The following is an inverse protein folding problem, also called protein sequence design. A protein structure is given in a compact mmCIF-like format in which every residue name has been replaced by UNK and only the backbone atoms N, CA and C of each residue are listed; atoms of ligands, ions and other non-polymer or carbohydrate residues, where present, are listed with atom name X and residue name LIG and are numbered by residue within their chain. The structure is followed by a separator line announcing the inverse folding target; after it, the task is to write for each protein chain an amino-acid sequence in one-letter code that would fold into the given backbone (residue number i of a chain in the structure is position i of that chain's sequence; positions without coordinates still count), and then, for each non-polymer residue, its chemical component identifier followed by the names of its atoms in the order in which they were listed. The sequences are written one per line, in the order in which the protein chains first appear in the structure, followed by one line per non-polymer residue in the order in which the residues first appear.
data_IF_046329051821
#
_entry.id   IF_046329051821
#
_cell.length_a   1.000
_cell.length_b   1.000
_cell.length_c   1.000
_cell.angle_alpha   90.00
_cell.angle_beta   90.00
_cell.angle_gamma   90.00
#
_symmetry.space_group_name_H-M   'P 1'
#
loop_
_entity.id
_entity.type
_entity.pdbx_description
1 polymer ?
#
# COMPACT_ATOMS: atom_id res chain seq x y z
N UNK A 1 83.57 -8.73 -34.86
CA UNK A 1 82.34 -9.47 -35.25
C UNK A 1 81.71 -9.11 -34.08
N UNK A 2 80.91 -8.08 -34.28
CA UNK A 2 80.06 -7.83 -32.98
C UNK A 2 78.41 -8.28 -33.49
N UNK A 3 77.34 -8.93 -32.79
CA UNK A 3 76.21 -8.98 -33.11
C UNK A 3 75.10 -8.29 -33.18
N UNK A 4 73.99 -7.87 -33.75
CA UNK A 4 73.24 -6.83 -34.10
C UNK A 4 72.04 -6.98 -32.85
N UNK A 5 71.79 -5.79 -32.43
CA UNK A 5 70.83 -5.10 -31.41
C UNK A 5 69.15 -5.68 -32.13
N UNK A 6 68.56 -5.96 -30.82
CA UNK A 6 67.39 -6.86 -31.17
C UNK A 6 66.50 -5.73 -30.47
N UNK A 7 65.42 -5.04 -31.24
CA UNK A 7 64.31 -3.83 -30.93
C UNK A 7 63.63 -4.69 -30.70
N UNK A 8 62.41 -4.57 -29.24
CA UNK A 8 61.36 -4.88 -28.57
C UNK A 8 60.40 -3.68 -29.03
N UNK A 9 59.35 -4.26 -29.36
CA UNK A 9 57.98 -3.29 -29.56
C UNK A 9 57.20 -2.91 -28.51
N UNK A 10 57.33 -1.66 -28.27
CA UNK A 10 56.62 -1.39 -26.79
C UNK A 10 55.09 -1.67 -26.78
N UNK A 11 54.51 -2.10 -25.93
CA UNK A 11 52.96 -2.84 -25.68
C UNK A 11 52.39 -1.12 -25.21
N UNK A 12 51.72 -0.53 -25.85
CA UNK A 12 51.15 0.47 -25.78
C UNK A 12 49.63 0.58 -24.88
N UNK A 13 49.74 0.35 -23.80
CA UNK A 13 48.67 -0.17 -23.05
C UNK A 13 47.40 1.45 -22.79
N UNK A 14 46.63 1.03 -24.39
CA UNK A 14 45.39 1.88 -23.96
C UNK A 14 44.34 2.06 -22.80
N UNK A 15 44.25 3.45 -21.71
CA UNK A 15 43.49 3.20 -20.95
C UNK A 15 42.34 3.67 -21.55
N UNK A 16 41.04 2.99 -21.72
CA UNK A 16 39.91 3.06 -21.77
C UNK A 16 39.33 3.64 -20.55
N UNK A 17 38.95 4.78 -20.34
CA UNK A 17 38.36 5.61 -19.69
C UNK A 17 36.63 5.11 -19.46
N UNK A 18 36.11 4.81 -18.55
CA UNK A 18 34.68 4.59 -18.60
C UNK A 18 34.16 5.21 -18.24
N UNK A 19 33.66 5.96 -19.58
CA UNK A 19 32.38 7.15 -19.19
C UNK A 19 31.71 6.63 -17.73
N UNK A 20 32.09 7.35 -17.17
CA UNK A 20 30.89 7.76 -16.48
C UNK A 20 29.55 8.00 -16.72
N UNK A 21 28.22 7.30 -16.49
CA UNK A 21 26.97 7.52 -17.01
C UNK A 21 26.77 8.48 -16.70
N UNK A 22 25.77 9.40 -17.32
CA UNK A 22 25.23 10.85 -16.89
C UNK A 22 24.51 10.75 -15.72
N UNK A 23 24.77 11.95 -14.49
CA UNK A 23 23.72 11.50 -13.45
C UNK A 23 22.89 11.78 -14.24
N UNK A 24 21.27 10.61 -13.47
CA UNK A 24 19.96 10.34 -13.75
C UNK A 24 19.72 12.06 -13.33
N UNK A 25 18.79 12.75 -14.31
CA UNK A 25 18.23 14.32 -13.81
C UNK A 25 17.55 13.80 -12.56
N UNK A 26 17.45 15.08 -11.82
CA UNK A 26 17.30 14.93 -10.43
C UNK A 26 15.42 14.51 -10.53
N UNK A 27 14.97 13.39 -9.50
CA UNK A 27 13.87 13.39 -9.55
C UNK A 27 12.65 14.69 -9.41
N UNK A 28 11.80 14.57 -9.92
CA UNK A 28 10.98 15.62 -10.12
C UNK A 28 10.51 15.98 -8.37
N UNK A 29 9.80 17.13 -7.67
CA UNK A 29 9.43 17.13 -6.40
C UNK A 29 8.03 17.78 -7.09
N UNK A 30 6.86 17.27 -6.20
CA UNK A 30 5.20 17.90 -6.82
C UNK A 30 4.81 18.22 -5.25
N UNK A 31 4.47 20.13 -4.77
CA UNK A 31 3.59 19.41 -3.91
C UNK A 31 2.29 19.64 -4.31
N UNK A 32 1.43 18.93 -4.03
CA UNK A 32 -0.39 19.12 -4.19
C UNK A 32 -0.67 20.43 -3.39
N UNK A 33 -1.70 21.08 -3.83
CA UNK A 33 -1.93 22.00 -3.77
C UNK A 33 -3.70 21.80 -3.28
N UNK A 34 -4.64 21.53 -2.05
CA UNK A 34 -6.02 21.70 -2.25
C UNK A 34 -6.81 22.61 -3.01
N UNK A 35 -8.11 22.20 -3.06
CA UNK A 35 -8.80 22.64 -3.98
C UNK A 35 -9.67 23.40 -2.92
N UNK A 36 -9.68 23.42 -1.71
CA UNK A 36 -10.60 23.74 -0.90
C UNK A 36 -11.46 22.78 -0.60
N UNK A 37 -12.12 22.01 -1.34
CA UNK A 37 -13.12 21.20 -1.14
C UNK A 37 -12.80 19.90 -0.30
N UNK A 38 -13.67 20.43 1.13
CA UNK A 38 -13.92 19.63 2.51
C UNK A 38 -14.46 19.36 3.12
N UNK A 39 -15.04 18.46 3.59
CA UNK A 39 -15.86 17.46 4.28
C UNK A 39 -15.51 16.85 5.84
N UNK A 40 -15.87 17.48 7.02
CA UNK A 40 -15.19 16.63 8.24
C UNK A 40 -16.60 15.80 8.54
N UNK A 41 -16.57 14.68 9.32
CA UNK A 41 -17.35 13.90 9.74
C UNK A 41 -16.52 13.49 11.33
N UNK A 42 -17.34 12.83 12.31
CA UNK A 42 -17.21 12.14 13.17
C UNK A 42 -16.43 10.72 13.54
N UNK A 43 -16.10 10.53 12.13
CA UNK A 43 -15.27 9.53 12.06
C UNK A 43 -14.12 9.01 12.93
N UNK A 44 -13.82 7.84 13.96
CA UNK A 44 -12.72 7.83 14.38
C UNK A 44 -11.10 7.45 14.04
N UNK A 45 -11.81 6.57 12.98
CA UNK A 45 -10.24 6.20 11.99
C UNK A 45 -11.17 5.77 10.58
N UNK A 46 -10.16 6.31 9.32
CA UNK A 46 -10.43 5.73 8.23
C UNK A 46 -9.29 4.72 7.98
N UNK A 47 -9.39 3.69 7.80
CA UNK A 47 -9.28 2.30 6.88
C UNK A 47 -8.59 2.18 5.76
N UNK A 48 -9.65 2.79 4.51
CA UNK A 48 -9.89 2.10 3.24
C UNK A 48 -10.57 3.21 2.57
N UNK A 49 -10.33 3.78 1.40
CA UNK A 49 -11.53 4.63 0.29
C UNK A 49 -11.67 3.73 -0.72
N UNK A 50 -12.52 4.68 -1.76
CA UNK A 50 -12.20 3.97 -2.93
C UNK A 50 -13.65 5.29 -3.74
N UNK A 51 -12.74 5.79 -4.97
CA UNK A 51 -13.50 6.56 -5.96
C UNK A 51 -14.70 6.19 -6.50
N UNK A 52 -15.76 6.62 -6.08
CA UNK A 52 -17.17 6.60 -7.13
C UNK A 52 -17.53 7.33 -8.01
N UNK A 53 -16.49 8.02 -8.41
CA UNK A 53 -16.60 9.14 -9.41
C UNK A 53 -16.28 10.58 -9.20
N UNK A 54 -16.34 11.30 -9.72
CA UNK A 54 -16.64 13.08 -9.45
C UNK A 54 -16.29 13.04 -8.07
N UNK A 55 -16.93 13.81 -7.15
CA UNK A 55 -16.65 14.40 -6.48
C UNK A 55 -16.88 13.04 -5.09
N UNK A 56 -17.34 12.06 -5.32
CA UNK A 56 -17.84 11.24 -4.64
C UNK A 56 -16.87 9.68 -3.93
N UNK A 57 -17.23 9.45 -2.83
CA UNK A 57 -16.25 8.56 -2.04
C UNK A 57 -16.83 7.52 -1.31
N UNK A 58 -16.71 6.47 -1.09
CA UNK A 58 -16.51 5.29 -0.36
C UNK A 58 -15.19 5.70 0.66
N UNK A 59 -15.84 5.34 1.95
CA UNK A 59 -14.90 5.56 3.13
C UNK A 59 -15.00 4.47 4.16
N UNK A 60 -14.23 3.97 4.34
CA UNK A 60 -14.19 2.41 5.31
C UNK A 60 -13.60 3.20 6.56
N UNK A 61 -14.92 3.22 7.39
CA UNK A 61 -14.40 3.90 9.20
C UNK A 61 -14.78 2.42 9.98
N UNK A 62 -13.73 1.48 9.96
CA UNK A 62 -13.89 0.40 10.94
C UNK A 62 -14.26 0.46 12.23
N UNK A 63 -13.89 1.60 12.90
CA UNK A 63 -14.07 1.96 14.49
C UNK A 63 -15.96 2.36 14.77
N UNK A 64 -16.14 2.71 13.23
CA UNK A 64 -17.55 3.13 13.88
C UNK A 64 -18.30 2.48 12.99
N UNK A 65 -17.92 0.77 12.57
CA UNK A 65 -18.77 0.06 11.22
C UNK A 65 -19.76 0.49 10.58
N UNK A 66 -19.05 1.27 9.57
CA UNK A 66 -19.51 1.71 8.64
C UNK A 66 -18.87 1.97 7.51
N UNK A 67 -19.83 2.10 6.26
CA UNK A 67 -18.77 2.50 4.76
C UNK A 67 -19.59 4.21 4.94
N UNK A 68 -18.77 5.28 4.65
CA UNK A 68 -19.51 6.45 4.41
C UNK A 68 -19.30 6.86 3.15
N UNK A 69 -20.64 6.76 2.37
CA UNK A 69 -20.68 7.50 1.45
C UNK A 69 -20.61 9.34 0.68
N UNK A 70 -19.27 9.65 1.28
CA UNK A 70 -18.71 11.02 0.87
C UNK A 70 -19.12 11.78 -0.13
N UNK A 71 -19.56 12.72 -0.08
CA UNK A 71 -19.71 13.80 -1.23
C UNK A 71 -18.88 14.77 -1.09
N UNK A 72 -18.02 15.74 -1.57
CA UNK A 72 -17.24 16.33 -1.06
C UNK A 72 -17.79 17.85 -1.97
N UNK A 73 -18.31 18.09 -3.17
CA UNK A 73 -19.14 18.49 -3.53
C UNK A 73 -20.55 19.21 -3.23
N UNK A 74 -21.28 18.27 -2.97
CA UNK A 74 -22.77 18.23 -1.68
C UNK A 74 -22.24 18.45 -0.35
N UNK A 75 -21.15 18.54 0.35
CA UNK A 75 -20.53 18.63 1.71
C UNK A 75 -21.54 17.64 2.54
N UNK A 76 -21.65 16.61 2.29
CA UNK A 76 -22.54 15.81 3.14
C UNK A 76 -21.36 14.43 2.99
N UNK A 77 -21.74 13.34 4.30
CA UNK A 77 -21.72 11.95 4.15
C UNK A 77 -22.86 11.58 4.54
N UNK A 78 -23.14 9.91 4.02
CA UNK A 78 -23.89 9.28 4.30
C UNK A 78 -23.68 7.95 4.50
N UNK A 79 -24.44 6.59 5.46
CA UNK A 79 -23.93 5.50 5.42
C UNK A 79 -24.16 4.91 4.45
N UNK A 80 -23.39 4.01 4.39
CA UNK A 80 -23.67 3.46 2.91
C UNK A 80 -24.94 2.20 3.80
N UNK A 81 -26.21 1.69 2.83
CA UNK A 81 -27.28 1.17 3.06
C UNK A 81 -27.96 2.07 4.05
N UNK A 82 -27.70 3.29 4.08
CA UNK A 82 -28.86 4.02 4.59
C UNK A 82 -28.41 4.52 6.43
N UNK A 83 -28.95 4.71 7.05
CA UNK A 83 -28.65 5.29 8.88
C UNK A 83 -29.27 3.68 9.68
N UNK A 84 -28.68 3.27 10.45
CA UNK A 84 -29.70 1.74 11.13
C UNK A 84 -29.09 0.60 10.20
N UNK A 85 -28.12 0.55 9.43
CA UNK A 85 -28.11 -0.81 8.22
C UNK A 85 -27.53 -1.37 9.54
N UNK A 86 -27.90 -2.94 8.81
CA UNK A 86 -27.13 -4.03 9.66
C UNK A 86 -26.27 -5.23 8.51
N UNK A 87 -26.67 -4.43 7.27
CA UNK A 87 -25.42 -4.93 6.33
C UNK A 87 -24.09 -5.07 6.20
N UNK A 88 -23.65 -4.28 7.61
CA UNK A 88 -22.31 -4.39 7.96
C UNK A 88 -21.78 -4.52 9.21
N UNK A 89 -20.82 -5.69 9.66
CA UNK A 89 -20.35 -6.01 10.96
C UNK A 89 -18.99 -5.62 11.36
N UNK A 90 -18.55 -5.52 10.63
CA UNK A 90 -16.50 -5.17 10.69
C UNK A 90 -16.24 -4.60 9.16
N UNK A 91 -16.62 -3.65 8.26
CA UNK A 91 -15.56 -3.43 6.89
C UNK A 91 -14.38 -3.00 7.17
N UNK A 92 -13.10 -3.55 6.41
CA UNK A 92 -12.11 -3.38 6.24
C UNK A 92 -11.56 -2.93 5.39
N UNK A 93 -12.31 -3.09 3.81
CA UNK A 93 -11.63 -3.04 2.34
C UNK A 93 -12.52 -2.32 1.52
N UNK A 94 -12.60 -1.50 1.17
CA UNK A 94 -13.46 -1.27 -0.42
C UNK A 94 -13.09 -0.97 -1.69
N UNK A 95 -13.34 -1.21 -2.80
CA UNK A 95 -12.77 -0.97 -4.21
C UNK A 95 -13.82 -0.90 -5.36
N UNK A 96 -13.40 -0.54 -6.31
CA UNK A 96 -14.51 -0.41 -7.16
C UNK A 96 -14.02 -1.25 -8.56
N UNK A 97 -14.71 -1.90 -8.96
CA UNK A 97 -14.65 -2.21 -10.23
C UNK A 97 -16.19 -1.86 -11.16
N UNK A 98 -15.96 -1.64 -12.30
CA UNK A 98 -16.74 -0.97 -13.06
C UNK A 98 -17.92 -0.11 -12.54
N UNK A 99 -18.86 -0.46 -11.95
CA UNK A 99 -20.32 0.25 -11.58
C UNK A 99 -20.11 0.06 -10.63
N UNK A 100 -19.67 -0.85 -9.48
CA UNK A 100 -19.79 -1.43 -8.40
C UNK A 100 -18.70 -1.27 -7.63
N UNK A 101 -19.43 -1.33 -6.38
CA UNK A 101 -18.62 -0.89 -5.51
C UNK A 101 -18.68 -2.26 -4.12
N UNK A 102 -17.26 -2.88 -4.21
CA UNK A 102 -17.30 -3.78 -2.98
C UNK A 102 -16.63 -3.66 -1.61
N UNK A 103 -17.29 -4.61 -1.05
CA UNK A 103 -16.79 -3.47 0.65
C UNK A 103 -16.77 -5.56 1.35
N UNK A 104 -15.43 -5.56 1.66
CA UNK A 104 -15.19 -6.63 2.36
C UNK A 104 -15.51 -6.23 4.14
N UNK A 105 -16.02 -7.27 4.63
CA UNK A 105 -16.56 -7.70 6.10
C UNK A 105 -16.24 -8.42 6.63
N UNK A 106 -14.91 -8.34 7.70
CA UNK A 106 -14.58 -9.22 8.52
C UNK A 106 -15.73 -9.71 9.40
N UNK A 107 -16.14 -9.08 9.95
CA UNK A 107 -17.13 -9.47 11.06
C UNK A 107 -18.42 -10.27 10.71
N UNK A 108 -18.83 -10.18 9.07
CA UNK A 108 -19.81 -10.56 8.67
C UNK A 108 -18.79 -12.05 7.39
N UNK A 109 -17.51 -11.96 7.57
CA UNK A 109 -16.81 -13.33 6.65
C UNK A 109 -17.39 -12.82 5.22
N UNK A 110 -17.55 -12.07 4.61
CA UNK A 110 -18.33 -11.63 2.91
C UNK A 110 -18.33 -10.28 2.53
N UNK A 111 -18.10 -10.45 1.19
CA UNK A 111 -18.03 -9.66 0.93
C UNK A 111 -19.35 -9.15 -0.02
N UNK A 112 -19.49 -7.47 0.08
CA UNK A 112 -20.76 -6.90 -0.07
C UNK A 112 -20.71 -6.46 -1.17
N UNK A 113 -21.71 -6.57 -2.39
CA UNK A 113 -21.84 -5.51 -3.94
C UNK A 113 -22.79 -4.40 -3.97
N UNK A 114 -22.71 -3.19 -3.54
CA UNK A 114 -23.42 -2.37 -3.72
C UNK A 114 -23.42 -1.66 -5.11
N UNK A 115 -24.35 -0.67 -5.48
CA UNK A 115 -24.27 0.41 -6.98
C UNK A 115 -23.85 1.34 -6.01
N UNK A 116 -23.56 1.99 -6.83
CA UNK A 116 -22.34 3.31 -6.52
C UNK A 116 -23.19 4.30 -5.88
N UNK A 117 -24.72 4.18 -5.58
CA UNK A 117 -25.70 4.76 -5.06
C UNK A 117 -25.90 4.43 -4.16
N UNK A 118 -25.18 3.13 -3.85
CA UNK A 118 -25.10 2.71 -2.39
C UNK A 118 -26.53 1.75 -1.79
N UNK A 119 -27.30 1.19 -3.12
CA UNK A 119 -27.94 0.08 -2.67
C UNK A 119 -27.28 -1.34 -2.93
N UNK A 120 -27.27 -2.08 -1.80
CA UNK A 120 -27.30 -3.59 -1.69
C UNK A 120 -27.49 -4.65 -3.01
N UNK A 121 -26.54 -4.93 -4.21
CA UNK A 121 -26.66 -6.06 -4.75
C UNK A 121 -27.25 -7.07 -4.38
N UNK A 122 -25.70 -8.14 -3.84
CA UNK A 122 -25.67 -8.87 -3.60
C UNK A 122 -24.48 -9.06 -2.49
N UNK A 123 -24.40 -10.48 -1.53
CA UNK A 123 -23.35 -10.25 -0.83
C UNK A 123 -22.82 -11.96 -1.50
N UNK A 124 -20.90 -11.91 -1.30
CA UNK A 124 -20.28 -12.95 -1.49
C UNK A 124 -19.93 -13.86 -0.38
N UNK A 125 -19.91 -15.17 0.15
CA UNK A 125 -19.26 -15.19 1.20
C UNK A 125 -18.13 -15.68 0.84
N UNK A 126 -16.98 -15.36 2.14
CA UNK A 126 -15.70 -15.84 2.03
C UNK A 126 -15.25 -16.92 1.40
N UNK A 127 -14.68 -17.08 0.58
CA UNK A 127 -14.09 -18.58 -0.19
C UNK A 127 -13.10 -19.24 0.49
N UNK A 128 -13.69 -20.74 1.00
CA UNK A 128 -13.15 -21.61 2.08
C UNK A 128 -11.61 -21.73 2.15
N UNK A 129 -11.18 -21.78 1.01
CA UNK A 129 -9.40 -21.73 1.15
C UNK A 129 -9.05 -20.15 1.55
N UNK A 130 -9.64 -19.19 1.46
CA UNK A 130 -8.85 -18.05 2.08
C UNK A 130 -8.89 -17.75 3.73
N UNK A 131 -9.15 -18.76 4.15
CA UNK A 131 -9.68 -18.70 5.64
C UNK A 131 -9.62 -17.27 6.25
N UNK A 132 -10.66 -16.97 6.19
CA UNK A 132 -11.27 -15.73 6.66
C UNK A 132 -10.50 -14.31 5.73
N UNK A 133 -9.61 -14.03 4.91
CA UNK A 133 -9.00 -13.23 3.93
C UNK A 133 -10.24 -12.83 3.14
N UNK A 134 -10.21 -11.38 3.27
CA UNK A 134 -11.38 -10.93 2.04
C UNK A 134 -11.00 -10.33 0.67
N UNK A 135 -10.92 -9.94 -0.13
CA UNK A 135 -10.62 -9.84 -1.42
C UNK A 135 -10.67 -8.07 -1.51
N UNK A 136 -9.07 -7.76 -1.71
CA UNK A 136 -8.94 -6.35 -2.03
C UNK A 136 -9.08 -5.85 -3.19
N UNK A 137 -9.47 -6.60 -4.17
CA UNK A 137 -9.21 -6.45 -5.99
C UNK A 137 -10.18 -7.12 -6.28
N UNK A 138 -10.24 -6.74 -7.64
CA UNK A 138 -11.18 -7.63 -9.06
C UNK A 138 -10.99 -6.97 -9.93
N UNK A 139 -10.37 -8.03 -11.09
CA UNK A 139 -9.88 -7.85 -12.34
C UNK A 139 -11.08 -7.57 -12.94
N UNK A 140 -11.46 -6.86 -14.66
CA UNK A 140 -12.33 -7.22 -15.44
C UNK A 140 -12.58 -8.35 -16.40
N UNK A 141 -12.04 -9.66 -15.45
CA UNK A 141 -12.45 -10.91 -16.08
C UNK A 141 -13.32 -11.89 -14.49
N UNK A 142 -13.08 -10.83 -13.64
CA UNK A 142 -13.90 -11.53 -12.49
C UNK A 142 -13.50 -12.00 -11.33
N UNK A 143 -11.97 -11.95 -11.83
CA UNK A 143 -11.45 -12.75 -10.62
C UNK A 143 -11.08 -11.66 -9.67
N UNK A 144 -11.13 -12.26 -8.15
CA UNK A 144 -11.13 -11.51 -7.00
C UNK A 144 -9.45 -12.05 -6.79
N UNK A 145 -8.89 -11.19 -5.81
CA UNK A 145 -7.57 -11.00 -5.42
C UNK A 145 -7.20 -11.10 -3.69
N UNK A 146 -6.92 -11.72 -2.97
CA UNK A 146 -6.78 -11.79 -1.80
C UNK A 146 -5.08 -12.03 -0.71
N UNK A 147 -4.78 -11.48 -0.11
CA UNK A 147 -3.73 -11.93 0.62
C UNK A 147 -3.56 -12.90 1.31
N UNK A 148 -3.41 -14.04 1.44
CA UNK A 148 -3.41 -15.33 2.93
C UNK A 148 -2.41 -14.82 3.49
N UNK A 149 -2.71 -14.73 5.02
CA UNK A 149 -1.54 -14.72 5.74
C UNK A 149 -1.19 -16.03 6.00
N UNK A 150 0.33 -15.52 6.36
CA UNK A 150 1.44 -16.83 6.73
C UNK A 150 1.16 -17.76 7.85
N UNK A 151 1.15 -18.53 7.44
CA UNK A 151 1.59 -19.92 8.51
C UNK A 151 2.38 -19.98 9.45
N UNK A 152 2.02 -20.28 10.63
CA UNK A 152 3.16 -20.57 11.75
C UNK A 152 4.27 -21.74 11.10
N UNK A 153 5.14 -21.96 10.90
CA UNK A 153 5.80 -22.99 11.08
C UNK A 153 5.49 -24.67 11.50
N UNK A 154 5.63 -25.43 10.82
CA UNK A 154 5.36 -26.75 11.89
C UNK A 154 5.89 -27.27 12.91
N UNK A 155 6.62 -26.63 12.99
CA UNK A 155 7.82 -27.10 14.43
C UNK A 155 7.07 -25.90 15.62
N UNK A 156 5.92 -24.51 14.90
CA UNK A 156 5.81 -23.72 15.91
C UNK A 156 6.17 -22.89 16.52
N UNK A 157 7.45 -22.96 15.86
CA UNK A 157 9.04 -21.76 15.55
C UNK A 157 8.29 -20.62 15.31
N UNK A 158 7.42 -19.96 14.69
CA UNK A 158 6.90 -18.86 14.30
C UNK A 158 7.73 -18.37 13.06
N UNK A 159 8.58 -19.43 12.32
CA UNK A 159 8.76 -19.12 10.84
C UNK A 159 7.51 -19.08 10.04
N UNK A 160 7.37 -18.06 9.84
CA UNK A 160 5.85 -18.07 8.94
C UNK A 160 6.38 -17.96 7.75
N UNK A 161 6.11 -19.63 6.79
CA UNK A 161 5.73 -19.12 5.43
C UNK A 161 5.69 -17.50 4.91
N UNK A 162 5.93 -16.87 3.95
CA UNK A 162 5.33 -16.10 3.16
C UNK A 162 4.33 -15.46 2.91
N UNK A 163 3.50 -14.76 3.35
CA UNK A 163 2.06 -14.68 2.96
C UNK A 163 1.84 -14.50 1.10
N UNK A 164 1.14 -14.84 0.81
CA UNK A 164 0.70 -15.02 -0.74
C UNK A 164 -0.28 -14.63 -1.33
N UNK A 165 -0.49 -13.68 -2.37
CA UNK A 165 -1.37 -13.01 -3.11
C UNK A 165 -2.12 -14.47 -3.86
N UNK A 166 -3.43 -14.64 -3.62
CA UNK A 166 -3.85 -15.26 -4.43
C UNK A 166 -5.38 -14.66 -5.53
N UNK A 167 -5.65 -15.62 -6.66
CA UNK A 167 -6.46 -14.91 -7.38
C UNK A 167 -7.34 -16.40 -7.56
N UNK A 168 -8.64 -15.29 -7.19
CA UNK A 168 -9.66 -16.84 -7.30
C UNK A 168 -10.72 -16.32 -8.40
N UNK A 169 -11.10 -17.51 -8.70
CA UNK A 169 -12.17 -17.40 -10.05
C UNK A 169 -13.55 -16.69 -9.54
N UNK A 170 -13.93 -16.35 -10.67
CA UNK A 170 -15.39 -15.10 -10.21
C UNK A 170 -16.34 -16.34 -9.58
N UNK A 171 -16.64 -17.68 -9.88
CA UNK A 171 -17.36 -18.49 -9.67
C UNK A 171 -16.95 -19.23 -7.96
N UNK A 172 -15.83 -18.74 -7.31
CA UNK A 172 -15.00 -19.20 -6.09
C UNK A 172 -14.48 -20.45 -6.19
N UNK A 173 -14.90 -21.14 -7.16
CA UNK A 173 -14.79 -22.52 -7.44
C UNK A 173 -12.75 -23.07 -7.73
N UNK A 174 -12.36 -22.47 -8.17
CA UNK A 174 -10.29 -22.57 -8.26
C UNK A 174 -9.95 -21.02 -7.91
N UNK A 175 -8.43 -21.32 -7.20
CA UNK A 175 -7.53 -20.32 -6.78
C UNK A 175 -6.24 -20.50 -7.48
N UNK A 176 -5.32 -19.61 -8.22
CA UNK A 176 -4.23 -20.06 -7.85
C UNK A 176 -3.16 -18.58 -7.16
N UNK A 177 -1.91 -19.21 -7.02
CA UNK A 177 -1.16 -18.56 -6.06
C UNK A 177 0.00 -17.53 -6.97
N UNK A 178 -0.20 -15.86 -7.14
CA UNK A 178 0.12 -15.19 -8.17
C UNK A 178 0.85 -14.62 -7.62
N UNK A 179 1.32 -14.45 -6.61
CA UNK A 179 2.66 -13.75 -6.17
C UNK A 179 2.61 -14.30 -4.33
N UNK A 180 4.07 -14.50 -4.41
CA UNK A 180 4.57 -14.79 -2.60
C UNK A 180 4.96 -13.37 -2.13
N UNK A 181 4.74 -12.90 -1.00
CA UNK A 181 5.40 -11.87 -0.56
C UNK A 181 6.50 -12.29 0.96
N UNK A 182 7.19 -11.25 0.89
CA UNK A 182 7.92 -11.17 2.19
C UNK A 182 7.91 -11.65 3.11
N UNK A 183 8.55 -12.63 3.85
CA UNK A 183 7.99 -12.90 5.38
C UNK A 183 8.22 -11.69 6.06
N UNK A 184 7.11 -11.86 7.04
CA UNK A 184 7.18 -11.12 8.20
C UNK A 184 8.31 -10.95 9.18
N UNK A 185 8.91 -9.56 9.74
CA UNK A 185 10.03 -9.37 10.29
C UNK A 185 9.42 -9.82 11.69
N UNK A 186 9.88 -11.07 12.15
CA UNK A 186 10.14 -11.58 13.51
C UNK A 186 10.88 -11.43 14.48
N UNK A 187 10.76 -11.53 15.60
CA UNK A 187 11.89 -11.88 16.59
C UNK A 187 10.67 -12.97 17.72
N UNK A 188 12.09 -13.23 18.47
CA UNK A 188 11.61 -14.42 19.45
C UNK A 188 12.01 -13.84 20.76
N UNK A 189 10.78 -13.84 21.84
CA UNK A 189 10.37 -13.12 23.10
C UNK A 189 10.21 -14.08 23.86
N UNK A 190 10.90 -13.65 25.11
CA UNK A 190 10.46 -14.70 26.65
C UNK A 190 8.88 -14.65 26.97
N UNK A 191 8.49 -15.12 27.17
CA UNK A 191 7.27 -15.43 27.70
C UNK A 191 6.95 -16.17 29.12
N UNK A 192 5.34 -16.31 29.68
CA UNK A 192 6.00 -16.73 31.35
C UNK A 192 5.53 -18.25 30.79
N UNK A 193 4.71 -18.64 29.41
CA UNK A 193 5.02 -20.25 29.15
C UNK A 193 6.11 -20.79 28.40
N UNK A 194 7.40 -19.88 28.27
CA UNK A 194 8.57 -20.41 27.45
C UNK A 194 8.53 -19.13 26.23
N UNK A 195 9.04 -19.32 25.25
CA UNK A 195 8.93 -18.25 24.07
C UNK A 195 7.92 -18.55 23.07
N UNK A 196 8.11 -16.98 22.80
CA UNK A 196 6.70 -16.95 21.56
C UNK A 196 7.51 -16.05 20.51
N UNK A 197 7.04 -15.92 19.03
CA UNK A 197 7.39 -15.31 18.34
C UNK A 197 6.52 -14.28 18.15
N UNK A 198 7.00 -13.05 18.25
CA UNK A 198 6.15 -11.76 17.91
C UNK A 198 6.23 -11.19 16.84
N UNK A 199 5.83 -10.23 16.07
CA UNK A 199 6.14 -9.33 14.89
C UNK A 199 7.01 -8.12 15.36
N UNK A 200 7.78 -7.67 14.96
CA UNK A 200 8.19 -6.39 15.43
C UNK A 200 7.79 -4.94 14.94
N UNK A 201 7.00 -4.52 15.94
CA UNK A 201 6.81 -3.44 15.89
C UNK A 201 7.40 -2.42 15.05
N UNK A 202 6.67 -1.45 14.19
CA UNK A 202 7.19 -0.80 12.92
C UNK A 202 7.99 -1.47 12.09
N UNK A 203 8.20 -2.59 11.71
CA UNK A 203 8.51 -3.12 10.82
C UNK A 203 7.47 -2.97 9.79
N UNK A 204 8.03 -2.97 8.33
CA UNK A 204 7.35 -3.13 7.03
C UNK A 204 6.64 -4.65 6.35
N UNK A 205 5.92 -4.46 5.57
CA UNK A 205 5.28 -5.78 4.70
C UNK A 205 5.45 -5.14 3.80
N UNK A 206 5.47 -6.36 2.67
CA UNK A 206 4.87 -6.27 0.73
C UNK A 206 3.81 -5.59 1.20
N UNK A 207 3.36 -4.52 0.22
CA UNK A 207 2.40 -4.04 -0.60
C UNK A 207 2.38 -4.26 -2.16
N UNK A 208 0.62 -4.82 -2.08
CA UNK A 208 0.54 -5.34 -3.92
C UNK A 208 -1.04 -4.33 -4.22
N UNK A 209 -1.46 -4.30 -5.25
CA UNK A 209 -2.81 -4.32 -6.12
C UNK A 209 -2.63 -4.76 -6.97
N UNK A 210 -3.68 -4.43 -8.00
CA UNK A 210 -4.07 -5.48 -9.09
C UNK A 210 -4.75 -4.29 -9.89
N UNK A 211 -4.46 -4.01 -11.18
CA UNK A 211 -5.20 -3.22 -12.08
C UNK A 211 -6.36 -4.07 -12.61
N UNK A 212 -7.78 -3.05 -13.69
CA UNK A 212 -8.52 -4.23 -13.84
C UNK A 212 -7.83 -4.70 -15.63
N UNK A 213 -6.94 -4.94 -15.79
CA UNK A 213 -6.14 -5.50 -17.15
C UNK A 213 -6.02 -6.88 -16.26
N UNK A 214 -5.81 -7.10 -15.08
CA UNK A 214 -5.13 -8.21 -14.57
C UNK A 214 -4.07 -8.13 -13.93
N UNK A 215 -3.16 -7.04 -14.27
CA UNK A 215 -1.50 -7.23 -13.79
C UNK A 215 -1.33 -6.77 -12.64
N UNK A 216 -0.39 -7.29 -11.93
CA UNK A 216 -0.63 -7.46 -10.43
C UNK A 216 0.77 -6.96 -10.31
N UNK A 217 0.75 -5.70 -9.22
CA UNK A 217 2.18 -5.10 -8.76
C UNK A 217 2.22 -5.30 -7.10
N UNK A 218 3.83 -5.82 -7.06
CA UNK A 218 3.85 -6.12 -5.79
C UNK A 218 5.21 -5.16 -5.59
N UNK A 219 5.06 -4.02 -4.27
CA UNK A 219 6.50 -3.54 -3.68
C UNK A 219 6.95 -4.01 -2.59
N UNK A 220 8.02 -4.29 -3.04
CA UNK A 220 9.17 -4.80 -2.55
C UNK A 220 9.85 -4.38 -0.65
N UNK A 221 9.26 -4.84 0.60
CA UNK A 221 9.88 -3.99 1.53
C UNK A 221 11.21 -3.88 1.74
N UNK A 222 12.16 -4.87 1.42
CA UNK A 222 13.17 -5.50 1.74
C UNK A 222 14.29 -4.89 0.71
N UNK A 223 13.89 -5.00 -0.54
CA UNK A 223 14.30 -4.23 -1.46
C UNK A 223 14.30 -2.90 -2.19
N UNK A 224 13.15 -2.62 -1.42
CA UNK A 224 12.87 -0.90 -1.95
C UNK A 224 12.21 -0.40 -3.36
N UNK A 225 11.66 -1.45 -3.83
CA UNK A 225 11.38 -1.66 -5.21
C UNK A 225 9.66 -2.12 -5.52
N UNK A 226 9.73 -1.87 -7.33
CA UNK A 226 8.22 -2.13 -7.15
C UNK A 226 8.45 -3.00 -8.48
N UNK A 227 7.85 -4.61 -7.87
CA UNK A 227 8.04 -5.71 -9.43
C UNK A 227 6.32 -5.78 -9.52
N UNK A 228 6.41 -5.83 -11.47
CA UNK A 228 4.91 -5.88 -11.94
C UNK A 228 4.62 -7.54 -12.50
N UNK A 229 3.95 -8.13 -12.33
CA UNK A 229 3.45 -9.24 -12.86
C UNK A 229 2.28 -9.16 -14.36
N UNK A 230 2.52 -9.36 -14.90
CA UNK A 230 1.50 -9.04 -16.44
C UNK A 230 0.59 -10.26 -15.91
N UNK A 231 -0.72 -10.27 -17.03
CA UNK A 231 -1.92 -11.11 -16.69
C UNK A 231 -1.20 -12.99 -17.37
N UNK A 232 -0.16 -12.58 -18.30
CA UNK A 232 0.50 -14.20 -18.87
C UNK A 232 1.40 -14.78 -18.05
N UNK A 233 1.60 -13.92 -16.66
CA UNK A 233 2.44 -14.39 -15.92
C UNK A 233 3.59 -14.16 -15.90
N UNK A 234 4.58 -12.85 -16.74
CA UNK A 234 5.66 -13.09 -16.96
C UNK A 234 5.69 -11.51 -15.92
N UNK A 235 6.43 -11.29 -15.16
CA UNK A 235 7.60 -10.29 -14.33
C UNK A 235 8.24 -9.52 -14.92
N UNK A 236 8.12 -8.39 -14.47
CA UNK A 236 9.38 -7.32 -14.80
C UNK A 236 9.62 -6.54 -13.34
N UNK A 237 10.74 -6.72 -13.23
CA UNK A 237 11.11 -6.14 -11.72
C UNK A 237 12.21 -4.34 -12.21
N UNK A 238 11.35 -3.80 -10.82
CA UNK A 238 12.09 -2.57 -10.67
C UNK A 238 13.27 -2.17 -10.47
N UNK A 239 13.73 -0.87 -10.90
CA UNK A 239 15.04 -0.52 -10.10
C UNK A 239 14.88 -0.47 -8.62
N UNK A 240 15.63 -0.34 -7.51
CA UNK A 240 15.24 0.02 -6.37
C UNK A 240 14.85 1.29 -6.33
N UNK A 241 14.02 1.89 -5.52
CA UNK A 241 14.05 3.37 -5.16
C UNK A 241 14.79 3.96 -4.36
N UNK A 242 15.05 5.30 -4.79
CA UNK A 242 16.04 6.51 -4.28
C UNK A 242 15.16 6.98 -2.45
N UNK A 243 16.19 6.58 -1.65
CA UNK A 243 15.32 6.44 -0.23
C UNK A 243 16.11 6.59 1.13
N UNK A 244 16.24 7.50 1.93
CA UNK A 244 17.17 7.54 2.95
C UNK A 244 16.69 6.79 3.97
N UNK A 245 17.50 5.41 4.77
CA UNK A 245 16.98 4.88 6.01
C UNK A 245 16.91 5.54 7.00
N UNK A 246 15.47 5.41 7.66
CA UNK A 246 15.35 5.70 8.79
C UNK A 246 15.35 4.91 9.98
N UNK A 247 16.24 5.29 10.97
CA UNK A 247 16.05 4.68 12.62
C UNK A 247 14.85 4.96 13.13
N UNK A 248 14.28 3.75 14.17
CA UNK A 248 13.40 3.55 14.75
C UNK A 248 13.94 4.31 16.16
N UNK A 249 13.20 5.49 16.49
CA UNK A 249 14.19 6.42 17.40
C UNK A 249 12.58 5.98 18.92
N UNK A 250 13.43 6.52 19.71
CA UNK A 250 12.61 6.68 21.02
C UNK A 250 11.44 7.32 20.89
N UNK A 251 11.16 8.59 20.27
CA UNK A 251 9.92 8.92 19.94
C UNK A 251 8.78 8.36 19.46
N UNK A 252 9.37 7.34 18.08
CA UNK A 252 8.69 6.66 17.30
C UNK A 252 8.01 5.42 18.20
N UNK A 253 8.61 5.03 19.07
CA UNK A 253 8.12 4.07 20.27
C UNK A 253 7.40 4.65 21.25
N UNK A 254 7.12 5.89 21.74
CA UNK A 254 6.18 6.40 22.46
C UNK A 254 5.32 6.94 21.68
N UNK A 255 4.95 7.28 20.78
CA UNK A 255 4.00 7.69 19.39
C UNK A 255 3.20 6.47 19.23
N UNK A 256 4.36 5.44 19.10
CA UNK A 256 3.72 4.06 18.91
C UNK A 256 2.66 3.22 20.21
N UNK A 257 3.62 3.30 21.69
CA UNK A 257 2.47 3.15 22.59
C UNK A 257 1.22 3.91 23.15
N UNK A 258 1.07 4.98 22.49
CA UNK A 258 -0.20 6.00 22.71
C UNK A 258 -1.29 5.56 21.97
N UNK A 259 -1.00 4.65 20.37
CA UNK A 259 -2.18 3.85 19.88
C UNK A 259 -2.63 2.50 21.12
N UNK A 260 -2.03 2.32 22.03
CA UNK A 260 -2.79 1.67 23.20
C UNK A 260 -3.48 2.41 24.09
N UNK A 261 -4.82 1.88 24.66
CA UNK A 261 -5.39 2.00 25.95
C UNK A 261 -4.27 1.82 26.80
N UNK A 262 -4.16 2.63 28.46
CA UNK A 262 -3.53 2.83 29.36
C UNK A 262 -3.00 1.28 30.36
N UNK A 263 -4.29 0.41 30.01
CA UNK A 263 -4.36 -0.77 30.74
C UNK A 263 -3.80 -1.78 30.01
N UNK A 264 -3.01 -1.61 28.53
CA UNK A 264 -2.81 -2.48 27.37
C UNK A 264 -1.27 -2.08 27.54
N UNK A 265 -0.65 -1.03 27.63
CA UNK A 265 0.54 -0.05 27.38
C UNK A 265 1.62 -1.16 27.80
N UNK A 266 1.60 -1.49 29.44
CA UNK A 266 2.98 -2.37 29.61
C UNK A 266 2.94 -3.32 28.21
N UNK A 267 2.28 -4.72 27.73
CA UNK A 267 2.05 -5.35 27.55
C UNK A 267 2.75 -4.79 25.91
N UNK A 268 2.51 -3.17 25.39
CA UNK A 268 2.98 -2.63 24.33
C UNK A 268 4.28 -2.81 24.45
N UNK A 269 4.64 -2.24 25.30
CA UNK A 269 5.68 -2.06 25.87
C UNK A 269 7.40 -2.94 25.88
N UNK A 270 6.35 -4.61 25.99
CA UNK A 270 7.64 -5.48 25.67
C UNK A 270 7.79 -6.08 24.62
N UNK A 271 6.48 -5.73 23.66
CA UNK A 271 7.02 -5.83 21.86
C UNK A 271 8.27 -5.04 21.70
N UNK A 272 9.30 -6.27 20.66
CA UNK A 272 9.69 -6.13 20.03
C UNK A 272 9.76 -5.10 18.81
N UNK A 273 10.74 -3.75 18.83
CA UNK A 273 10.87 -3.18 17.70
C UNK A 273 11.78 -3.63 16.31
N UNK A 274 11.32 -2.78 15.46
CA UNK A 274 12.65 -3.10 14.03
C UNK A 274 13.52 -1.78 14.48
N UNK A 275 14.86 -2.05 14.20
CA UNK A 275 15.78 -1.29 13.76
C UNK A 275 16.12 -0.03 12.84
N UNK A 276 14.99 0.01 12.03
CA UNK A 276 14.61 0.89 11.39
C UNK A 276 13.41 0.54 10.38
N UNK A 277 12.56 1.86 9.99
CA UNK A 277 11.65 2.17 9.47
C UNK A 277 11.43 1.55 8.11
N UNK A 278 10.18 1.27 7.64
CA UNK A 278 10.38 0.31 6.31
C UNK A 278 10.37 1.91 5.04
N UNK A 279 10.97 1.50 4.42
CA UNK A 279 10.96 2.21 3.26
C UNK A 279 9.22 3.02 2.55
N UNK A 280 8.58 2.33 2.56
CA UNK A 280 7.26 2.42 2.68
C UNK A 280 6.04 2.09 3.78
N UNK A 281 5.17 2.81 3.68
CA UNK A 281 3.66 1.83 5.19
C UNK A 281 2.68 1.91 4.18
N UNK A 282 2.44 2.11 2.92
CA UNK A 282 1.48 1.85 2.46
C UNK A 282 1.23 2.00 0.56
N UNK A 283 0.67 1.72 -0.61
CA UNK A 283 0.48 1.76 -1.29
C UNK A 283 -0.72 1.90 -2.26
N UNK A 284 -1.33 2.34 -3.23
CA UNK A 284 -2.14 2.88 -3.43
C UNK A 284 -2.02 3.42 -5.22
N UNK A 285 -3.00 1.99 -6.27
CA UNK A 285 -2.81 2.11 -7.50
C UNK A 285 -3.80 3.44 -8.05
N UNK A 286 -3.06 4.50 -9.39
CA UNK A 286 -3.91 5.33 -9.22
C UNK A 286 -4.52 4.80 -10.51
N UNK A 287 -5.25 5.59 -11.07
CA UNK A 287 -6.24 5.53 -12.25
C UNK A 287 -5.00 5.31 -13.68
N UNK A 288 -3.98 5.73 -14.17
CA UNK A 288 -3.19 5.68 -14.75
C UNK A 288 -2.08 4.71 -14.82
N UNK A 289 -2.42 3.43 -13.53
CA UNK A 289 -2.10 2.05 -13.66
C UNK A 289 -0.97 2.46 -13.10
N UNK A 290 -0.35 3.48 -12.77
CA UNK A 290 1.10 4.37 -11.32
C UNK A 290 0.72 3.63 -9.93
N UNK A 291 1.60 3.55 -9.55
CA UNK A 291 1.72 2.66 -7.97
C UNK A 291 2.01 4.29 -7.14
N UNK A 292 1.15 4.66 -6.38
CA UNK A 292 2.19 5.50 -5.49
C UNK A 292 1.94 5.16 -3.75
N UNK A 293 3.75 4.87 -3.65
CA UNK A 293 4.11 4.22 -2.28
C UNK A 293 4.21 5.31 -1.10
N UNK A 294 3.07 5.65 -0.32
CA UNK A 294 3.77 6.39 0.73
C UNK A 294 4.93 6.12 1.57
N UNK A 295 5.32 7.25 1.56
CA UNK A 295 7.00 7.02 2.15
C UNK A 295 7.16 7.29 3.92
N UNK A 296 7.98 6.03 4.65
CA UNK A 296 7.96 6.49 5.87
C UNK A 296 8.65 7.68 6.59
N UNK A 297 7.98 8.12 7.57
CA UNK A 297 8.47 10.15 8.07
C UNK A 297 9.38 9.85 8.93
N UNK A 298 10.34 10.60 9.10
CA UNK A 298 11.14 11.32 10.36
C UNK A 298 10.14 11.97 11.02
N UNK A 299 10.26 11.71 12.36
CA UNK A 299 9.75 13.14 13.57
C UNK A 299 9.15 14.31 13.30
N UNK A 300 10.44 14.65 12.41
CA UNK A 300 10.46 15.98 12.09
C UNK A 300 9.76 17.04 10.74
N UNK A 301 9.33 15.55 9.82
CA UNK A 301 8.64 15.87 8.63
C UNK A 301 7.40 16.77 8.91
N UNK A 302 6.67 17.44 8.10
CA UNK A 302 6.04 18.13 8.11
C UNK A 302 4.56 17.61 7.03
N UNK A 303 5.55 17.03 6.04
CA UNK A 303 4.60 16.59 5.19
C UNK A 303 4.47 15.10 5.13
N UNK A 304 3.69 14.45 4.02
CA UNK A 304 3.52 13.27 3.99
C UNK A 304 4.10 13.15 2.69
N UNK A 305 4.91 12.04 2.00
CA UNK A 305 5.86 12.10 0.42
C UNK A 305 5.33 10.69 0.23
N UNK A 306 5.13 10.48 -0.53
CA UNK A 306 4.65 9.93 -1.74
C UNK A 306 5.46 9.28 -3.33
N UNK A 307 5.89 8.15 -3.36
CA UNK A 307 6.70 7.66 -4.51
C UNK A 307 5.86 7.39 -5.99
N UNK A 308 6.00 8.40 -6.76
CA UNK A 308 4.88 7.37 -8.03
C UNK A 308 5.87 6.93 -9.02
N UNK A 309 5.40 5.81 -8.99
CA UNK A 309 6.21 4.37 -9.93
C UNK A 309 5.28 4.25 -10.92
N UNK A 310 5.91 3.99 -12.63
CA UNK A 310 5.14 4.05 -13.23
C UNK A 310 5.27 1.79 -13.89
N UNK A 311 4.67 1.26 -14.32
CA UNK A 311 4.82 0.00 -14.98
C UNK A 311 5.72 -0.67 -15.15
N UNK A 312 6.86 -0.32 -14.97
CA UNK A 312 8.09 -0.72 -15.31
C UNK A 312 9.28 -0.50 -13.99
N UNK A 313 8.14 -0.21 -12.71
CA UNK A 313 8.96 -0.32 -11.44
C UNK A 313 9.62 0.97 -11.52
N UNK A 314 9.79 2.23 -12.42
CA UNK A 314 10.48 3.87 -12.29
C UNK A 314 10.20 4.33 -11.64
N UNK A 315 11.20 5.25 -10.82
CA UNK A 315 10.27 6.42 -10.43
C UNK A 315 10.05 7.33 -10.79
N UNK A 316 8.91 8.33 -11.20
CA UNK A 316 8.36 9.17 -11.85
C UNK A 316 8.25 10.60 -11.23
N UNK A 317 8.14 10.65 -10.07
CA UNK A 317 8.38 12.05 -9.17
C UNK A 317 7.83 11.12 -7.56
N UNK A 318 8.23 12.72 -6.62
CA UNK A 318 8.13 12.28 -5.32
C UNK A 318 6.88 13.00 -5.02
N UNK A 319 5.78 13.02 -4.81
CA UNK A 319 4.49 13.39 -4.42
C UNK A 319 4.63 14.26 -2.97
N UNK A 320 4.12 15.62 -2.79
CA UNK A 320 4.02 15.72 -1.15
C UNK A 320 2.66 16.19 -0.98
N UNK A 321 1.93 15.66 0.51
CA UNK A 321 1.06 16.23 0.79
C UNK A 321 1.37 17.09 2.12
N UNK A 322 0.93 18.52 1.55
CA UNK A 322 1.14 19.18 3.08
C UNK A 322 0.53 18.67 4.39
N UNK A 323 1.28 19.09 5.31
CA UNK A 323 0.10 18.73 6.73
C UNK A 323 0.52 16.98 6.78
N UNK A 324 -0.42 17.22 8.39
CA UNK A 324 -0.11 14.89 8.16
C UNK A 324 -1.35 14.43 8.07
N UNK A 325 -2.74 14.98 6.91
CA UNK A 325 -3.32 14.10 6.21
C UNK A 325 -2.59 12.83 5.59
N UNK A 326 -3.01 11.73 5.21
CA UNK A 326 -2.51 10.85 4.61
C UNK A 326 -3.87 10.55 3.26
N UNK A 327 -3.03 10.38 2.01
CA UNK A 327 -4.29 9.88 0.89
C UNK A 327 -4.64 8.15 1.26
N UNK A 328 -5.89 8.65 1.06
CA UNK A 328 -6.56 7.41 1.68
C UNK A 328 -7.18 6.70 0.34
N UNK A 329 -7.65 7.17 -0.68
CA UNK A 329 -8.03 7.10 -1.97
C UNK A 329 -7.68 8.08 -3.31
N UNK A 330 -7.36 7.34 -4.39
CA UNK A 330 -6.69 7.62 -5.56
C UNK A 330 -8.18 8.08 -6.59
N UNK A 331 -8.12 8.90 -7.16
CA UNK A 331 -9.40 8.41 -8.40
C UNK A 331 -8.56 9.47 -9.77
N UNK A 332 -9.45 9.77 -10.75
CA UNK A 332 -9.08 10.04 -11.84
C UNK A 332 -8.48 11.33 -11.87
N UNK A 333 -7.49 12.17 -11.87
CA UNK A 333 -6.63 13.36 -11.53
C UNK A 333 -6.65 14.01 -10.41
N UNK A 334 -7.35 12.78 -9.47
CA UNK A 334 -7.55 13.12 -7.58
C UNK A 334 -7.01 12.68 -6.47
N UNK A 335 -6.50 13.18 -5.61
CA UNK A 335 -6.53 12.32 -4.48
C UNK A 335 -7.40 12.96 -3.21
N UNK A 336 -8.05 11.68 -2.63
CA UNK A 336 -8.33 11.73 -1.26
C UNK A 336 -7.60 12.15 -0.27
N UNK A 337 -7.53 13.23 0.82
CA UNK A 337 -6.93 12.63 1.92
C UNK A 337 -8.04 13.14 3.16
N UNK A 338 -7.12 12.14 3.97
CA UNK A 338 -8.02 12.06 4.96
C UNK A 338 -7.19 12.41 6.33
N UNK A 339 -7.73 13.90 6.99
CA UNK A 339 -6.69 14.22 8.24
C UNK A 339 -7.47 14.03 9.62
N UNK A 340 -6.39 13.48 10.79
CA UNK A 340 -7.54 13.67 11.92
C UNK A 340 -7.36 14.98 12.34
N UNK A 341 -8.79 15.05 13.22
CA UNK A 341 -8.75 16.45 13.96
C UNK A 341 -9.70 16.10 15.50
N UNK A 342 -9.73 16.91 16.06
CA UNK A 342 -10.24 16.79 17.21
C UNK A 342 -11.14 15.60 17.45
N UNK A 343 -12.56 16.61 16.57
CA UNK A 343 -13.74 15.86 16.44
C UNK A 343 -14.07 14.57 15.68
N UNK A 344 -12.95 14.14 15.29
CA UNK A 344 -12.84 13.17 14.02
C UNK A 344 -12.11 13.32 12.77
N UNK A 345 -12.79 12.77 11.76
CA UNK A 345 -11.37 13.01 10.33
C UNK A 345 -12.04 13.95 9.46
N UNK A 346 -11.21 14.58 9.08
CA UNK A 346 -11.76 15.86 8.13
C UNK A 346 -11.27 15.25 6.39
N UNK A 347 -11.87 15.26 5.45
CA UNK A 347 -11.63 14.51 4.31
C UNK A 347 -11.14 16.14 3.46
N UNK A 348 -10.27 16.17 2.40
CA UNK A 348 -9.73 16.94 1.84
C UNK A 348 -9.14 16.38 0.22
N UNK A 349 -9.66 16.96 -0.38
CA UNK A 349 -9.34 17.35 -2.00
C UNK A 349 -8.51 17.43 -2.58
N UNK A 350 -7.46 16.68 -3.40
CA UNK A 350 -6.49 17.56 -4.22
C UNK A 350 -6.12 16.91 -5.32
N UNK A 351 -6.19 18.07 -6.08
CA UNK A 351 -6.13 17.87 -7.27
C UNK A 351 -4.71 17.10 -8.02
N UNK A 352 -4.57 15.73 -8.64
CA UNK A 352 -3.39 15.34 -9.45
C UNK A 352 -3.09 16.04 -10.88
N UNK A 353 -1.98 16.70 -10.70
CA UNK A 353 -1.33 17.30 -12.42
C UNK A 353 -1.09 15.77 -12.85
N UNK A 354 -1.37 15.88 -14.33
CA UNK A 354 -0.33 14.29 -14.66
C UNK A 354 1.01 15.01 -14.68
N UNK A 355 1.82 13.34 -14.67
CA UNK A 355 3.28 13.61 -14.65
C UNK A 355 3.83 14.44 -16.30
N UNK A 356 5.05 14.70 -15.96
CA UNK A 356 5.36 15.75 -17.19
C UNK A 356 5.79 14.49 -18.38
N UNK A 357 5.60 15.02 -19.09
CA UNK A 357 5.83 14.10 -20.76
C UNK A 357 6.94 13.43 -20.01
N UNK A 358 7.33 12.18 -20.27
CA UNK A 358 9.00 11.63 -20.15
C UNK A 358 9.00 11.49 -21.77
N UNK A 359 10.21 12.73 -21.90
CA UNK A 359 11.08 12.32 -23.25
C UNK A 359 11.23 11.22 -23.50
N UNK A 360 10.82 10.52 -24.77
CA UNK A 360 10.99 9.46 -25.20
C UNK A 360 11.96 9.20 -25.52
N UNK A 361 13.08 8.42 -24.62
CA UNK A 361 14.12 7.93 -24.93
C UNK A 361 14.48 6.42 -25.49
#
# INVERSE_FOLDING_TARGET
MLPPSSLLPGLALGLTLAACGDPSPPTAIVELASSGDTVATGYADVADGAWLGGSRWAIVAPMDVTVGMLDLAGNRVVPLGGEGTKDLGNPATAFVTEDTLHVGDWGLRRTSLWTLDGKLVRTVPSFDGARGALPQARDAAGNFYLALAPRPGPDGSGNRDSAAVIRVSPDLAAFDTVARLAPLDIAEVAAESGRRFERRALSGEDVWGVLPDGSLWVARVYENRVEWRAPDGEWTRGEPLPDRVLEVTRYDREVFYQRFPPELRGTAEQLPFAAVKPPFEAGLTASSGHVWLEKSRAPVDSARRYHEVDRRGRLVREVRVPGPGRIVALGDGVALVAERVPDGTRFIRFPIQPPPAQAAR
#
